data_IF_588806891588
#
_entry.id   IF_588806891588
#
_cell.length_a   1.000
_cell.length_b   1.000
_cell.length_c   1.000
_cell.angle_alpha   90.00
_cell.angle_beta   90.00
_cell.angle_gamma   90.00
#
_symmetry.space_group_name_H-M   'P 1'
#
loop_
_entity.id
_entity.type
_entity.pdbx_description
1 polymer ?
#
# COMPACT_ATOMS: atom_id res chain seq x y z
N UNK A 1 29.74 -2.93 -6.34
CA UNK A 1 29.32 -2.89 -5.03
C UNK A 1 28.08 -3.54 -5.23
N UNK A 2 27.08 -3.46 -5.61
CA UNK A 2 25.49 -4.20 -5.10
C UNK A 2 25.73 -5.58 -5.22
N UNK A 3 26.80 -6.84 -5.47
CA UNK A 3 27.15 -7.70 -5.15
C UNK A 3 27.80 -7.81 -4.02
N UNK A 4 28.55 -6.75 -3.12
CA UNK A 4 28.85 -7.24 -1.58
C UNK A 4 27.94 -6.92 -0.79
N UNK A 5 27.46 -5.95 -1.36
CA UNK A 5 25.59 -5.49 -0.61
C UNK A 5 25.21 -6.59 -0.26
N UNK A 6 24.86 -7.27 -1.79
CA UNK A 6 23.79 -8.31 -1.44
C UNK A 6 24.19 -9.44 -0.63
N UNK A 7 25.40 -10.20 -0.54
CA UNK A 7 25.83 -10.56 0.32
C UNK A 7 25.79 -10.13 2.23
N UNK A 8 26.01 -8.92 1.98
CA UNK A 8 26.03 -8.57 3.52
C UNK A 8 24.56 -8.41 3.61
N UNK A 9 23.38 -8.03 3.68
CA UNK A 9 22.54 -8.24 3.36
C UNK A 9 22.11 -9.94 3.67
N UNK A 10 22.14 -10.65 2.53
CA UNK A 10 21.76 -11.78 2.04
C UNK A 10 22.68 -12.77 3.92
N UNK A 11 23.27 -12.50 4.66
CA UNK A 11 24.33 -12.79 5.89
C UNK A 11 23.63 -11.90 7.30
N UNK A 12 22.94 -10.97 7.25
CA UNK A 12 22.59 -10.26 8.65
C UNK A 12 23.77 -9.42 8.65
N UNK A 13 24.29 -9.11 8.01
CA UNK A 13 25.61 -8.19 8.20
C UNK A 13 25.37 -6.42 7.61
N UNK A 14 24.13 -6.26 6.82
CA UNK A 14 23.91 -5.14 6.75
C UNK A 14 22.27 -5.13 6.40
N UNK A 15 21.15 -4.28 6.96
CA UNK A 15 19.86 -3.77 6.43
C UNK A 15 19.90 -2.54 5.25
N UNK A 16 18.94 -2.69 4.65
CA UNK A 16 18.50 -1.46 3.57
C UNK A 16 17.72 -0.61 4.17
N UNK A 17 17.95 0.20 4.56
CA UNK A 17 17.00 1.51 4.90
C UNK A 17 16.42 2.27 3.71
N UNK A 18 15.61 2.07 3.33
CA UNK A 18 14.81 2.72 2.14
C UNK A 18 14.68 4.06 2.53
N UNK A 19 14.96 4.55 1.28
CA UNK A 19 14.26 6.08 1.11
C UNK A 19 13.11 6.45 1.98
N UNK A 20 13.62 8.01 2.97
CA UNK A 20 12.23 7.69 3.83
C UNK A 20 11.31 8.90 2.65
N UNK A 21 9.65 8.62 3.38
CA UNK A 21 8.88 9.23 2.20
C UNK A 21 8.13 9.94 3.53
N UNK A 22 7.26 10.89 3.95
CA UNK A 22 6.48 11.31 4.80
C UNK A 22 4.78 10.37 4.27
N UNK A 23 4.93 9.48 3.53
CA UNK A 23 3.92 8.47 3.75
C UNK A 23 4.07 7.56 4.30
N UNK A 24 5.40 7.20 4.37
CA UNK A 24 6.01 6.15 5.03
C UNK A 24 5.26 5.50 6.72
N UNK A 25 4.73 4.55 6.91
CA UNK A 25 4.26 4.27 7.99
C UNK A 25 4.88 3.56 9.19
N UNK A 26 5.73 3.92 10.60
CA UNK A 26 6.17 2.85 11.26
C UNK A 26 5.44 2.83 12.88
N UNK A 27 5.81 1.51 12.95
CA UNK A 27 5.91 1.16 14.52
C UNK A 27 6.56 0.60 14.99
N UNK A 28 6.87 0.68 16.50
CA UNK A 28 7.62 -0.02 17.55
C UNK A 28 7.83 -1.74 16.99
N UNK A 29 8.91 -2.18 16.49
CA UNK A 29 9.20 -3.51 16.94
C UNK A 29 8.63 -4.39 17.54
N UNK A 30 8.18 -5.78 17.53
CA UNK A 30 7.74 -6.35 18.47
C UNK A 30 8.52 -6.96 19.10
N UNK A 31 9.72 -7.34 18.94
CA UNK A 31 11.12 -7.67 19.30
C UNK A 31 11.92 -6.68 20.05
N UNK A 32 11.56 -5.73 19.87
CA UNK A 32 12.58 -4.44 20.30
C UNK A 32 13.17 -4.79 22.05
N UNK A 33 14.25 -4.71 21.70
CA UNK A 33 15.32 -5.24 23.65
C UNK A 33 15.19 -3.44 23.96
N UNK A 34 13.96 -3.14 24.73
CA UNK A 34 14.52 -1.55 24.99
C UNK A 34 14.97 -1.36 26.49
N UNK A 35 15.19 -2.91 26.94
CA UNK A 35 15.85 -2.31 28.92
C UNK A 35 17.29 -2.04 28.63
N UNK A 36 17.80 -1.73 27.39
CA UNK A 36 19.55 -1.76 28.02
C UNK A 36 19.64 -0.04 28.30
N UNK A 37 20.29 0.07 29.44
CA UNK A 37 21.04 1.27 29.52
C UNK A 37 21.74 2.12 28.71
N UNK A 38 22.61 1.40 28.07
CA UNK A 38 23.34 1.58 26.70
C UNK A 38 22.78 2.21 25.72
N UNK A 39 22.00 1.57 24.71
CA UNK A 39 21.16 2.49 24.10
C UNK A 39 20.72 3.96 24.52
N UNK A 40 19.96 3.83 26.25
CA UNK A 40 19.22 4.93 26.06
C UNK A 40 20.47 6.33 26.09
N UNK A 41 21.63 5.92 26.92
CA UNK A 41 22.63 7.06 26.95
C UNK A 41 23.18 7.35 25.43
N UNK A 42 23.15 6.66 24.82
CA UNK A 42 24.15 6.23 22.93
C UNK A 42 22.26 7.83 22.40
N UNK A 43 21.11 7.18 22.94
CA UNK A 43 20.12 8.08 22.43
C UNK A 43 20.53 9.69 22.93
N UNK A 44 20.33 9.68 24.43
CA UNK A 44 20.30 11.33 25.00
C UNK A 44 22.00 11.65 24.40
N UNK A 45 22.94 10.73 23.94
CA UNK A 45 24.38 12.10 23.27
C UNK A 45 23.70 11.93 22.22
N UNK A 46 23.17 11.68 21.25
CA UNK A 46 22.64 11.86 19.74
C UNK A 46 21.88 13.30 19.31
N UNK A 47 20.62 12.99 20.77
CA UNK A 47 19.67 13.98 20.50
C UNK A 47 19.20 14.17 22.28
N UNK A 48 20.35 15.86 22.17
CA UNK A 48 19.83 16.60 23.34
C UNK A 48 18.78 17.00 22.78
N UNK A 49 17.94 17.79 22.46
CA UNK A 49 17.10 18.47 22.90
C UNK A 49 15.64 17.27 22.78
N UNK A 50 15.89 16.09 22.83
CA UNK A 50 14.81 15.22 23.34
C UNK A 50 15.37 13.98 23.69
N UNK A 51 15.97 14.02 25.05
CA UNK A 51 16.95 12.72 25.50
C UNK A 51 16.21 11.60 25.63
N UNK A 52 14.72 11.71 25.90
CA UNK A 52 13.89 10.65 26.29
C UNK A 52 13.23 9.97 25.15
N UNK A 53 13.87 8.70 25.00
CA UNK A 53 13.55 7.11 24.02
C UNK A 53 12.31 7.23 24.52
N UNK A 54 11.75 6.47 25.02
CA UNK A 54 10.15 6.52 25.59
C UNK A 54 9.41 7.22 25.04
N UNK A 55 9.62 8.65 25.09
CA UNK A 55 8.77 9.84 24.59
C UNK A 55 9.16 9.31 23.03
N UNK A 56 9.74 9.06 22.63
CA UNK A 56 9.60 9.29 21.10
C UNK A 56 9.54 7.85 20.35
N UNK A 57 9.54 6.86 21.23
CA UNK A 57 8.51 5.07 20.94
C UNK A 57 7.48 5.24 21.20
N UNK A 58 7.04 5.77 22.15
CA UNK A 58 5.30 6.30 22.65
C UNK A 58 4.19 6.61 21.01
N UNK A 59 4.97 7.62 20.78
CA UNK A 59 4.36 7.98 19.51
C UNK A 59 4.03 7.20 18.15
N UNK A 60 5.33 5.98 18.10
CA UNK A 60 5.16 5.05 17.51
C UNK A 60 4.00 3.22 17.97
N UNK A 61 3.62 3.68 19.25
CA UNK A 61 2.72 2.97 19.66
C UNK A 61 1.89 2.25 18.87
N UNK A 62 1.14 3.65 18.00
CA UNK A 62 0.24 2.76 17.01
C UNK A 62 1.08 3.37 15.76
N UNK A 63 0.66 2.53 14.58
CA UNK A 63 1.13 3.12 13.13
C UNK A 63 1.33 4.55 12.81
N UNK A 64 2.04 4.98 12.97
CA UNK A 64 2.35 6.19 12.40
C UNK A 64 2.88 6.95 11.24
N UNK A 65 2.95 7.77 10.57
CA UNK A 65 3.37 7.80 9.44
C UNK A 65 4.39 9.06 9.90
N UNK A 66 5.25 9.28 8.92
CA UNK A 66 6.57 10.06 8.64
C UNK A 66 6.40 11.74 9.01
N UNK A 67 5.14 11.77 8.24
CA UNK A 67 4.12 12.85 7.97
C UNK A 67 3.62 13.72 9.44
N UNK A 68 2.87 12.98 9.85
CA UNK A 68 2.61 12.83 11.41
C UNK A 68 3.24 13.27 12.48
N UNK A 69 4.55 12.41 12.26
CA UNK A 69 5.57 12.76 12.97
C UNK A 69 6.53 13.56 13.14
N UNK A 70 6.99 14.14 11.75
CA UNK A 70 7.24 15.55 11.87
C UNK A 70 6.23 17.35 11.36
N UNK A 71 5.07 16.66 11.35
CA UNK A 71 3.57 17.11 11.63
C UNK A 71 4.63 18.92 11.47
N UNK A 72 4.23 19.48 9.89
CA UNK A 72 4.83 20.80 9.92
C UNK A 72 4.00 22.38 10.60
N UNK A 73 2.74 21.50 10.78
CA UNK A 73 2.01 23.10 11.89
C UNK A 73 2.59 22.65 13.47
N UNK A 74 3.01 21.91 13.66
CA UNK A 74 3.75 21.94 14.90
C UNK A 74 5.34 22.28 15.62
N UNK A 75 6.28 21.79 14.33
CA UNK A 75 7.20 21.58 14.44
C UNK A 75 8.44 22.67 13.19
N UNK A 76 9.30 23.15 13.70
CA UNK A 76 10.12 24.25 13.27
C UNK A 76 11.03 23.11 12.11
N UNK A 77 11.26 23.79 11.08
CA UNK A 77 12.12 22.88 10.31
C UNK A 77 13.33 22.42 10.79
N UNK A 78 14.34 22.98 11.46
CA UNK A 78 15.50 22.30 12.61
C UNK A 78 15.10 21.05 13.21
N UNK A 79 13.86 21.11 13.91
CA UNK A 79 13.09 20.25 14.77
C UNK A 79 12.42 18.99 13.70
N UNK A 80 12.00 19.97 12.74
CA UNK A 80 11.34 18.48 11.24
C UNK A 80 12.91 17.42 11.23
N UNK A 81 13.89 18.29 10.60
CA UNK A 81 15.04 17.38 10.33
C UNK A 81 15.71 16.74 11.83
N UNK A 82 15.78 17.16 12.93
CA UNK A 82 16.12 16.38 14.01
C UNK A 82 14.99 14.99 14.39
N UNK A 83 13.82 15.08 13.92
CA UNK A 83 13.00 13.90 14.28
C UNK A 83 13.07 12.83 12.99
N UNK A 84 13.53 13.14 11.80
CA UNK A 84 13.38 12.51 10.95
C UNK A 84 15.11 11.64 11.04
N UNK A 85 15.77 12.12 11.84
CA UNK A 85 17.15 11.67 11.72
C UNK A 85 17.04 10.86 13.44
N UNK A 86 15.95 10.87 14.62
CA UNK A 86 15.50 10.31 15.02
C UNK A 86 15.07 9.04 14.80
N UNK A 87 13.64 8.97 13.76
CA UNK A 87 13.17 7.80 12.78
C UNK A 87 14.03 6.85 12.53
N UNK A 88 15.35 7.39 12.24
CA UNK A 88 16.27 7.07 11.56
C UNK A 88 17.57 5.95 12.17
N UNK A 89 17.63 6.64 13.48
CA UNK A 89 18.49 5.88 14.19
C UNK A 89 17.41 5.06 15.39
N UNK A 90 15.89 5.62 15.36
CA UNK A 90 15.49 4.02 15.98
C UNK A 90 14.95 3.14 14.81
N UNK A 91 15.42 3.38 13.32
CA UNK A 91 15.57 2.34 12.44
C UNK A 91 16.53 1.76 12.63
N UNK A 92 17.92 2.15 12.43
CA UNK A 92 19.30 1.35 12.70
C UNK A 92 19.21 0.70 13.86
N UNK A 93 18.76 0.60 14.82
CA UNK A 93 18.27 0.02 16.32
C UNK A 93 17.25 -1.40 15.99
N UNK A 94 16.50 -1.33 15.04
CA UNK A 94 15.60 -1.98 14.80
C UNK A 94 14.79 -1.77 16.10
N UNK A 95 14.47 -0.33 16.23
CA UNK A 95 13.23 -0.42 17.11
C UNK A 95 12.05 -0.17 16.70
N UNK A 96 12.43 0.23 15.15
CA UNK A 96 10.84 0.38 13.96
C UNK A 96 10.86 -0.25 13.08
N UNK A 97 9.97 -0.88 12.74
CA UNK A 97 9.70 -1.27 12.08
C UNK A 97 8.72 -1.01 10.67
N UNK A 98 9.34 -0.68 9.19
CA UNK A 98 8.57 0.01 8.12
C UNK A 98 7.13 -0.94 7.67
N UNK A 99 6.08 -0.50 7.86
CA UNK A 99 4.64 -1.20 7.45
C UNK A 99 4.24 -0.43 6.09
N UNK A 100 4.11 -1.75 5.30
CA UNK A 100 4.20 -1.55 3.90
C UNK A 100 2.65 -2.01 3.43
N UNK A 101 2.23 -1.24 2.48
CA UNK A 101 0.71 -1.43 1.99
C UNK A 101 0.65 -2.39 0.97
N UNK A 102 -0.47 -3.59 1.34
CA UNK A 102 -0.45 -4.48 0.28
C UNK A 102 -1.80 -5.05 -0.42
N UNK A 103 -2.21 -5.17 -1.47
CA UNK A 103 -3.61 -5.12 -2.50
C UNK A 103 -3.78 -6.70 -2.05
N UNK A 104 -4.80 -6.94 -1.87
CA UNK A 104 -5.58 -8.57 -2.18
C UNK A 104 -6.91 -7.82 -2.98
N UNK A 105 -7.28 -8.72 -3.85
CA UNK A 105 -8.64 -8.73 -5.20
C UNK A 105 -9.55 -9.98 -4.29
N UNK A 106 -10.81 -8.95 -3.98
CA UNK A 106 -11.73 -9.46 -3.12
C UNK A 106 -12.97 -8.83 -3.94
N UNK A 107 -13.31 -10.66 -4.98
CA UNK A 107 -14.83 -10.30 -5.73
C UNK A 107 -15.81 -10.89 -4.60
N UNK A 108 -16.45 -10.38 -3.97
CA UNK A 108 -17.44 -10.93 -3.09
C UNK A 108 -18.58 -10.99 -4.30
N UNK A 109 -18.63 -12.57 -3.39
CA UNK A 109 -19.84 -13.52 -4.46
C UNK A 109 -21.09 -13.22 -3.90
N UNK A 110 -21.23 -12.99 -2.79
CA UNK A 110 -22.46 -12.54 -2.22
C UNK A 110 -23.62 -11.49 -2.61
N UNK A 111 -24.78 -11.63 -3.04
CA UNK A 111 -25.51 -11.10 -3.67
C UNK A 111 -26.29 -10.49 -2.85
N UNK A 112 -26.14 -9.69 -1.45
CA UNK A 112 -26.74 -9.68 -0.32
C UNK A 112 -26.55 -8.72 -0.15
N UNK A 113 -25.12 -7.45 -0.04
CA UNK A 113 -25.08 -6.30 0.37
C UNK A 113 -25.08 -5.21 -0.67
N UNK A 114 -24.56 -5.40 -1.63
CA UNK A 114 -24.53 -4.86 -3.12
C UNK A 114 -26.29 -4.55 -3.79
N UNK A 115 -26.49 -5.91 -3.29
CA UNK A 115 -28.41 -5.73 -3.86
C UNK A 115 -29.00 -4.61 -3.48
N UNK A 116 -29.42 -4.27 -2.37
CA UNK A 116 -29.60 -3.19 -1.50
C UNK A 116 -29.53 -1.77 -2.24
N UNK A 117 -28.08 -1.75 -2.84
CA UNK A 117 -27.38 -0.50 -3.39
C UNK A 117 -28.37 -0.63 -4.83
N UNK A 118 -27.98 -1.64 -5.66
CA UNK A 118 -28.32 -2.70 -7.08
C UNK A 118 -30.16 -2.55 -6.90
N UNK A 119 -30.69 -2.34 -5.73
CA UNK A 119 -32.36 -2.62 -5.97
C UNK A 119 -32.67 -0.81 -5.84
N UNK A 120 -31.88 0.06 -4.96
CA UNK A 120 -32.73 1.38 -5.49
C UNK A 120 -32.51 1.88 -7.01
N UNK A 121 -31.41 1.15 -7.72
CA UNK A 121 -30.99 1.49 -8.56
C UNK A 121 -31.93 1.30 -10.13
N UNK A 122 -32.58 0.32 -9.67
CA UNK A 122 -33.05 -0.16 -11.00
C UNK A 122 -34.33 0.01 -11.01
N UNK A 123 -35.53 0.56 -10.23
CA UNK A 123 -36.65 1.48 -10.94
C UNK A 123 -36.24 2.65 -11.90
N UNK A 124 -35.60 2.89 -12.09
CA UNK A 124 -35.25 4.05 -13.30
C UNK A 124 -34.06 3.49 -14.42
N UNK A 125 -34.60 2.20 -15.29
CA UNK A 125 -34.32 2.47 -16.36
C UNK A 125 -34.67 1.18 -17.02
N UNK A 126 -36.22 0.99 -17.49
CA UNK A 126 -36.80 0.37 -18.69
C UNK A 126 -36.38 1.13 -19.86
N UNK A 127 -36.08 0.86 -20.63
CA UNK A 127 -35.31 1.62 -21.93
C UNK A 127 -34.17 2.52 -21.65
N UNK A 128 -33.06 1.18 -23.05
CA UNK A 128 -32.73 1.48 -23.97
C UNK A 128 -32.07 0.48 -24.65
N UNK A 129 -32.02 0.33 -25.68
CA UNK A 129 -31.00 -0.47 -26.64
C UNK A 129 -30.10 0.38 -27.03
N UNK A 130 -28.78 0.62 -26.39
CA UNK A 130 -27.47 1.32 -26.06
C UNK A 130 -26.73 -0.39 -26.37
N UNK A 131 -26.78 -0.55 -27.80
CA UNK A 131 -25.80 -1.39 -27.95
C UNK A 131 -25.25 -0.99 -29.30
N UNK A 132 -24.13 0.34 -29.20
CA UNK A 132 -22.87 0.06 -30.25
C UNK A 132 -22.15 -0.82 -30.41
N UNK A 133 -21.84 -1.29 -31.52
CA UNK A 133 -21.14 -2.23 -32.14
C UNK A 133 -19.65 -1.89 -31.58
N UNK A 134 -19.29 -1.22 -31.26
CA UNK A 134 -17.55 -0.77 -30.68
C UNK A 134 -17.48 -1.27 -28.99
N UNK A 135 -18.50 -1.09 -28.39
CA UNK A 135 -18.95 -0.88 -27.21
C UNK A 135 -18.86 -3.09 -26.62
N UNK A 136 -19.01 -3.70 -27.61
CA UNK A 136 -19.09 -4.97 -27.27
C UNK A 136 -18.18 -5.26 -27.71
N UNK A 137 -17.35 -5.12 -27.93
CA UNK A 137 -15.76 -5.57 -28.52
C UNK A 137 -14.75 -5.57 -27.53
N UNK A 138 -15.08 -4.28 -26.59
CA UNK A 138 -14.07 -3.50 -25.65
C UNK A 138 -14.58 -4.55 -24.27
N UNK A 139 -16.14 -4.83 -24.22
CA UNK A 139 -16.24 -5.67 -23.28
C UNK A 139 -15.60 -7.37 -23.15
N UNK A 140 -15.39 -7.80 -24.58
CA UNK A 140 -14.82 -9.24 -24.97
C UNK A 140 -13.39 -8.85 -24.54
N UNK A 141 -12.66 -7.90 -25.53
CA UNK A 141 -11.36 -7.69 -24.57
C UNK A 141 -10.97 -7.57 -22.81
N UNK A 142 -11.78 -6.85 -22.56
CA UNK A 142 -11.41 -6.93 -20.71
C UNK A 142 -11.72 -8.31 -20.45
N UNK A 143 -13.08 -8.59 -20.47
CA UNK A 143 -13.10 -10.40 -20.24
C UNK A 143 -12.57 -11.43 -20.92
N UNK A 144 -11.11 -11.33 -21.78
CA UNK A 144 -10.04 -11.97 -21.87
C UNK A 144 -9.14 -11.50 -21.24
N UNK A 145 -8.85 -10.42 -20.48
CA UNK A 145 -7.96 -9.93 -19.92
C UNK A 145 -7.95 -10.74 -18.23
N UNK A 146 -9.64 -10.49 -17.72
CA UNK A 146 -9.70 -11.12 -16.40
C UNK A 146 -9.59 -12.03 -16.42
N UNK A 147 -9.99 -12.88 -17.52
CA UNK A 147 -10.43 -14.11 -17.35
C UNK A 147 -9.07 -15.58 -17.43
N UNK A 148 -7.65 -14.53 -17.32
CA UNK A 148 -6.24 -15.01 -17.06
C UNK A 148 -6.14 -15.27 -15.52
N UNK A 149 -6.93 -14.14 -14.68
CA UNK A 149 -6.27 -14.52 -13.12
C UNK A 149 -8.00 -14.50 -12.30
N UNK A 150 -9.08 -14.18 -12.68
CA UNK A 150 -10.43 -14.41 -12.45
C UNK A 150 -10.93 -15.73 -13.19
N UNK A 151 -11.91 -16.43 -12.22
CA UNK A 151 -13.07 -17.04 -12.43
C UNK A 151 -13.90 -16.47 -13.39
N UNK A 152 -14.53 -17.37 -14.01
CA UNK A 152 -15.83 -16.69 -15.27
C UNK A 152 -17.03 -16.28 -14.07
N UNK A 153 -17.15 -16.64 -13.19
CA UNK A 153 -18.20 -15.88 -12.23
C UNK A 153 -17.62 -14.23 -11.16
N UNK A 154 -16.61 -14.50 -11.04
CA UNK A 154 -15.99 -13.49 -10.62
C UNK A 154 -15.72 -12.13 -12.19
N UNK A 155 -15.30 -12.96 -13.02
CA UNK A 155 -15.16 -11.52 -14.30
C UNK A 155 -16.18 -11.42 -14.53
N UNK A 156 -17.99 -12.24 -14.95
CA UNK A 156 -18.86 -11.75 -15.22
C UNK A 156 -19.83 -10.31 -14.04
N UNK A 157 -19.02 -11.04 -12.58
CA UNK A 157 -19.13 -9.83 -11.73
C UNK A 157 -18.67 -8.80 -11.64
N UNK A 158 -17.25 -8.45 -11.87
CA UNK A 158 -16.86 -7.15 -11.93
C UNK A 158 -17.42 -6.54 -13.21
N UNK A 159 -17.26 -7.13 -14.36
CA UNK A 159 -18.55 -6.69 -15.71
C UNK A 159 -19.41 -6.39 -15.46
N UNK A 160 -20.67 -6.81 -14.57
CA UNK A 160 -22.03 -6.00 -14.72
C UNK A 160 -21.59 -5.31 -13.40
N UNK A 161 -20.69 -5.35 -12.48
CA UNK A 161 -20.32 -3.72 -11.52
C UNK A 161 -20.09 -2.57 -12.58
N UNK A 162 -19.12 -2.79 -13.35
CA UNK A 162 -18.71 -1.68 -13.74
C UNK A 162 -19.44 -1.38 -15.43
N UNK A 163 -20.32 -2.43 -15.84
CA UNK A 163 -20.51 -1.89 -17.18
C UNK A 163 -21.04 -0.87 -17.40
N UNK A 164 -21.87 0.12 -16.84
CA UNK A 164 -22.27 1.36 -17.16
C UNK A 164 -21.31 2.46 -17.42
N UNK A 165 -20.25 1.68 -16.98
CA UNK A 165 -18.97 3.35 -17.02
C UNK A 165 -18.06 2.51 -17.73
N UNK A 166 -17.50 1.53 -18.11
CA UNK A 166 -16.97 1.09 -18.88
C UNK A 166 -17.84 1.64 -20.48
N UNK A 167 -18.94 1.47 -21.36
CA UNK A 167 -19.64 2.38 -21.95
C UNK A 167 -19.42 3.47 -22.25
N UNK A 168 -19.56 4.32 -21.29
CA UNK A 168 -19.75 6.20 -20.95
C UNK A 168 -18.57 6.49 -21.18
N UNK A 169 -17.59 6.24 -20.23
CA UNK A 169 -16.30 7.33 -20.49
C UNK A 169 -15.18 6.25 -20.98
N UNK A 170 -14.37 6.75 -22.13
CA UNK A 170 -13.21 6.79 -22.47
C UNK A 170 -12.40 6.05 -21.16
N UNK A 171 -12.41 7.22 -20.51
CA UNK A 171 -11.09 7.30 -19.29
C UNK A 171 -10.82 6.18 -18.79
N UNK A 172 -11.85 6.28 -17.97
CA UNK A 172 -12.56 4.91 -17.14
C UNK A 172 -11.86 3.27 -17.95
N UNK A 173 -11.85 3.44 -19.41
CA UNK A 173 -11.99 1.86 -20.04
C UNK A 173 -10.45 1.67 -20.15
N UNK A 174 -9.57 2.74 -20.04
CA UNK A 174 -8.19 3.06 -19.76
C UNK A 174 -7.44 3.12 -18.39
N UNK A 175 -8.56 3.05 -17.25
CA UNK A 175 -8.21 2.47 -15.79
C UNK A 175 -8.56 1.38 -15.71
N UNK A 176 -9.50 0.58 -16.46
CA UNK A 176 -10.14 -0.79 -16.15
C UNK A 176 -8.65 -1.70 -16.82
N UNK A 177 -7.90 -1.05 -18.10
CA UNK A 177 -7.14 -1.84 -18.94
C UNK A 177 -6.16 -2.06 -18.07
N UNK A 178 -5.39 -1.07 -16.82
CA UNK A 178 -4.38 -0.42 -15.95
C UNK A 178 -5.08 -0.99 -14.89
N UNK A 179 -6.29 -1.60 -14.53
CA UNK A 179 -6.31 -2.56 -13.50
C UNK A 179 -6.12 -4.16 -14.13
N UNK A 180 -6.54 -4.37 -15.01
CA UNK A 180 -6.10 -6.07 -15.68
C UNK A 180 -4.51 -6.34 -15.88
N UNK A 181 -3.61 -5.12 -15.88
CA UNK A 181 -2.66 -5.35 -15.89
C UNK A 181 -1.54 -5.38 -14.33
N UNK A 182 -2.44 -4.72 -13.72
CA UNK A 182 -2.39 -5.00 -11.99
C UNK A 182 -2.30 -6.05 -11.64
N UNK A 183 -4.22 -6.55 -12.11
CA UNK A 183 -4.37 -7.62 -11.07
C UNK A 183 -3.24 -8.16 -10.98
N UNK A 184 -2.62 -8.93 -11.09
CA UNK A 184 -1.04 -10.18 -10.85
C UNK A 184 -0.38 -10.07 -9.77
N UNK A 185 -0.47 -8.43 -9.59
CA UNK A 185 0.16 -7.97 -8.32
C UNK A 185 -0.53 -7.97 -6.84
N UNK A 186 -2.54 -8.12 -7.21
CA UNK A 186 -3.21 -8.08 -6.26
C UNK A 186 -3.47 -9.43 -5.44
N UNK A 187 -2.57 -9.55 -5.03
CA UNK A 187 -2.26 -10.75 -3.90
C UNK A 187 -1.88 -10.89 -3.10
N UNK A 188 -1.19 -9.92 -2.32
CA UNK A 188 -0.81 -9.98 -1.06
C UNK A 188 0.86 -9.72 -1.22
N UNK A 189 1.10 -10.58 -2.30
CA UNK A 189 2.73 -10.55 -2.14
C UNK A 189 3.76 -9.40 -2.76
N UNK A 190 2.91 -8.10 -2.95
CA UNK A 190 3.32 -7.11 -3.87
C UNK A 190 3.34 -5.62 -3.09
N UNK A 191 3.95 -5.13 -2.37
CA UNK A 191 3.44 -3.88 -1.56
C UNK A 191 3.35 -2.87 -2.76
N UNK A 192 2.83 -1.63 -2.02
CA UNK A 192 2.64 -0.49 -3.46
C UNK A 192 3.61 -0.07 -4.05
N UNK A 193 4.91 0.16 -3.16
CA UNK A 193 6.00 1.00 -3.86
C UNK A 193 6.71 -0.22 -5.05
N UNK A 194 6.75 -1.80 -4.59
CA UNK A 194 7.25 -2.54 -5.58
C UNK A 194 6.51 -2.42 -7.00
N UNK A 195 4.96 -2.51 -6.87
CA UNK A 195 4.10 -2.56 -7.92
C UNK A 195 4.04 -1.11 -8.62
N UNK A 196 4.65 0.08 -7.99
CA UNK A 196 4.94 1.06 -8.51
C UNK A 196 6.49 1.14 -9.72
N UNK A 197 6.98 0.56 -8.67
CA UNK A 197 8.56 0.33 -9.45
C UNK A 197 8.38 -0.45 -10.56
N UNK A 198 8.01 -1.68 -10.44
CA UNK A 198 7.55 -2.87 -11.36
C UNK A 198 7.17 -2.13 -12.30
N UNK A 199 5.88 -2.04 -12.70
CA UNK A 199 5.33 -1.38 -13.57
C UNK A 199 5.96 0.51 -14.44
N UNK A 200 6.40 0.69 -13.70
CA UNK A 200 6.84 2.47 -14.11
C UNK A 200 5.84 3.15 -13.54
N UNK A 201 5.17 3.09 -12.37
CA UNK A 201 3.59 3.92 -12.21
C UNK A 201 4.03 4.98 -11.14
N UNK A 202 3.56 6.40 -11.30
CA UNK A 202 3.52 7.20 -10.32
C UNK A 202 2.94 6.62 -9.36
N UNK A 203 2.60 7.63 -8.03
CA UNK A 203 1.70 7.49 -7.07
C UNK A 203 0.25 7.56 -7.37
N UNK A 204 0.03 8.81 -7.65
CA UNK A 204 -1.73 9.03 -8.18
C UNK A 204 -2.02 8.11 -9.43
N UNK A 205 -1.16 7.58 -10.17
CA UNK A 205 -2.26 6.72 -10.89
C UNK A 205 -2.39 5.76 -10.10
N UNK A 206 -1.18 4.99 -9.61
CA UNK A 206 -2.12 3.43 -8.90
C UNK A 206 -2.76 3.65 -7.21
N UNK A 207 -2.63 4.96 -7.27
CA UNK A 207 -3.69 5.56 -5.56
C UNK A 207 -5.20 5.82 -6.70
N UNK A 208 -5.00 6.40 -7.90
CA UNK A 208 -6.53 6.27 -8.70
C UNK A 208 -7.25 5.41 -8.84
N UNK A 209 -6.18 4.39 -8.92
CA UNK A 209 -7.26 2.86 -9.84
C UNK A 209 -7.54 2.20 -8.27
N UNK A 210 -6.33 2.20 -7.19
CA UNK A 210 -7.39 1.42 -6.19
C UNK A 210 -8.41 2.80 -5.34
N UNK A 211 -8.75 3.51 -5.63
CA UNK A 211 -9.39 4.13 -5.45
C UNK A 211 -11.01 3.83 -6.16
N UNK A 212 -10.61 3.72 -7.23
CA UNK A 212 -11.88 3.62 -8.29
C UNK A 212 -12.22 2.11 -8.85
N UNK A 213 -11.36 1.32 -8.11
CA UNK A 213 -11.66 -0.25 -7.91
C UNK A 213 -11.93 -0.81 -6.28
N UNK A 214 -12.13 0.02 -5.34
CA UNK A 214 -11.85 -0.09 -4.09
C UNK A 214 -13.00 -1.22 -3.07
N UNK A 215 -14.21 -1.12 -4.37
CA UNK A 215 -15.08 -2.05 -4.14
C UNK A 215 -14.58 -3.69 -4.48
N UNK A 216 -13.78 -4.27 -5.36
CA UNK A 216 -13.26 -5.26 -5.47
C UNK A 216 -11.58 -5.29 -4.73
N UNK A 217 -11.41 -4.61 -3.85
CA UNK A 217 -9.81 -4.45 -3.62
C UNK A 217 -9.72 -4.49 -2.02
N UNK A 218 -9.22 -4.69 -1.52
CA UNK A 218 -8.81 -4.64 -0.17
C UNK A 218 -6.98 -4.58 0.71
N UNK A 219 -7.55 -3.34 1.04
CA UNK A 219 -5.48 -2.84 1.14
C UNK A 219 -5.63 -3.25 2.55
N UNK A 220 -4.32 -3.84 2.84
CA UNK A 220 -4.12 -4.32 4.24
C UNK A 220 -2.22 -3.86 4.34
N UNK A 221 -2.02 -3.51 5.78
CA UNK A 221 -0.28 -2.65 5.79
C UNK A 221 -0.02 -3.98 6.80
N UNK A 222 1.01 -4.64 6.75
CA UNK A 222 1.59 -5.04 7.76
C UNK A 222 3.25 -4.91 6.73
N UNK A 223 4.48 -5.86 8.20
CA UNK A 223 5.56 -5.89 7.94
C UNK A 223 6.07 -6.26 6.28
N UNK A 224 6.95 -5.93 5.42
CA UNK A 224 8.40 -6.80 4.23
C UNK A 224 8.82 -7.98 4.71
N UNK A 225 8.51 -9.04 4.42
CA UNK A 225 9.11 -10.07 4.58
C UNK A 225 10.27 -10.04 4.80
N UNK A 226 10.81 -9.33 3.41
CA UNK A 226 12.32 -8.92 3.77
C UNK A 226 13.17 -8.65 5.05
N UNK A 227 12.17 -7.79 5.73
CA UNK A 227 12.39 -6.73 6.93
C UNK A 227 12.33 -7.52 8.24
N UNK A 228 10.88 -8.89 8.25
CA UNK A 228 11.21 -10.20 9.26
C UNK A 228 12.34 -11.21 9.13
N UNK A 229 12.95 -11.04 8.03
CA UNK A 229 14.03 -12.57 8.44
C UNK A 229 15.10 -11.96 9.27
N UNK A 230 15.30 -10.48 9.14
CA UNK A 230 16.17 -10.53 10.16
C UNK A 230 15.86 -9.90 11.41
N UNK A 231 14.78 -9.56 12.07
CA UNK A 231 14.49 -10.02 13.43
C UNK A 231 14.04 -10.93 13.82
N UNK A 232 14.20 -12.20 13.51
CA UNK A 232 14.46 -13.73 13.80
C UNK A 232 15.46 -14.16 14.05
N UNK A 233 16.66 -13.54 13.45
CA UNK A 233 18.27 -14.24 14.13
C UNK A 233 19.06 -13.24 15.16
#
# INVERSE_FOLDING_TARGET
>A
VFRLVGHLVYWGKATIIYPLCETNVYRISPTAVLDSSDLHENFAQNFPNNPCLFSSLSEFSAPTSLADFTNPLTFDPQEQAERVRIVVWLLKNFMLIQLRTYVYLSIDKSPSDLSSFLISRKEYDSNENFQSMSVHDDYKLIRNLLSKHLNTSETDHFLNLYARQIGENRSFYDDVRLFCKLIKYFNGQHHLEDIMFRENLRRHELMRILTEFNAVLITCSYEDELSAIFIEQ
#
